data_IF_365439497414
#
_entry.id   IF_365439497414
#
_cell.length_a   1.000
_cell.length_b   1.000
_cell.length_c   1.000
_cell.angle_alpha   90.00
_cell.angle_beta   90.00
_cell.angle_gamma   90.00
#
_symmetry.space_group_name_H-M   'P 1'
#
loop_
_entity.id
_entity.type
_entity.pdbx_description
1 polymer ?
#
# COMPACT_ATOMS: atom_id res chain seq x y z
N UNK A 1 -6.61 29.17 18.96
CA UNK A 1 -7.15 27.97 19.71
C UNK A 1 -6.51 26.73 18.63
N UNK A 2 -5.41 26.92 18.77
CA UNK A 2 -5.27 24.93 18.06
C UNK A 2 -5.89 23.70 18.60
N UNK A 3 -6.88 23.41 18.27
CA UNK A 3 -8.17 22.08 18.30
C UNK A 3 -7.02 20.89 17.68
N UNK A 4 -6.39 20.47 18.30
CA UNK A 4 -5.39 19.11 17.68
C UNK A 4 -6.72 18.60 16.68
N UNK A 5 -6.14 18.55 15.57
CA UNK A 5 -6.84 17.60 14.97
C UNK A 5 -6.86 15.95 15.34
N UNK A 6 -7.91 15.25 15.34
CA UNK A 6 -8.28 14.00 16.43
C UNK A 6 -7.97 13.21 15.24
N UNK A 7 -6.66 12.59 14.90
CA UNK A 7 -6.13 11.09 14.09
C UNK A 7 -6.30 9.88 15.31
N UNK A 8 -7.04 9.21 14.15
CA UNK A 8 -7.40 7.62 14.54
C UNK A 8 -6.05 7.24 15.16
N UNK A 9 -6.09 6.39 16.11
CA UNK A 9 -4.54 5.63 16.84
C UNK A 9 -4.54 4.81 15.59
N UNK A 10 -3.02 4.38 15.36
CA UNK A 10 -2.57 3.34 14.38
C UNK A 10 -1.16 3.01 14.61
N UNK A 11 -0.85 2.25 13.74
CA UNK A 11 0.87 2.17 13.65
C UNK A 11 1.18 2.16 11.92
N UNK A 12 2.46 1.84 11.74
CA UNK A 12 3.24 2.27 10.59
C UNK A 12 3.71 0.78 10.65
N UNK A 13 3.14 -0.46 9.12
CA UNK A 13 4.34 -0.87 9.49
C UNK A 13 5.05 -0.71 8.06
N UNK A 14 6.49 -0.51 8.43
CA UNK A 14 7.52 0.60 7.75
C UNK A 14 7.74 -0.59 6.42
N UNK A 15 8.57 0.28 5.91
CA UNK A 15 9.15 -0.04 4.29
C UNK A 15 10.02 -1.32 4.44
N UNK A 16 10.91 -1.25 5.70
CA UNK A 16 11.27 -2.51 6.42
C UNK A 16 10.30 -3.59 6.18
N UNK A 17 8.96 -3.86 6.30
CA UNK A 17 7.84 -5.23 6.36
C UNK A 17 8.23 -5.70 4.80
N UNK A 18 7.70 -4.42 3.61
CA UNK A 18 7.94 -4.60 2.56
C UNK A 18 9.35 -5.40 2.34
N UNK A 19 10.26 -4.54 2.48
CA UNK A 19 11.86 -4.84 1.88
C UNK A 19 12.30 -6.40 2.56
N UNK A 20 11.55 -7.10 3.75
CA UNK A 20 12.15 -7.96 4.07
C UNK A 20 11.56 -9.68 3.04
N UNK A 21 10.22 -9.16 2.39
CA UNK A 21 9.77 -10.13 1.63
C UNK A 21 10.38 -10.20 0.22
N UNK A 22 10.62 -8.63 -0.45
CA UNK A 22 11.14 -8.38 -1.86
C UNK A 22 12.34 -9.70 -2.28
N UNK A 23 12.86 -10.03 -1.47
CA UNK A 23 14.02 -11.12 -1.91
C UNK A 23 13.04 -12.66 -2.10
N UNK A 24 12.18 -12.68 -1.47
CA UNK A 24 11.30 -14.03 -1.80
C UNK A 24 10.30 -13.90 -2.99
N UNK A 25 9.96 -12.61 -3.27
CA UNK A 25 9.36 -12.02 -4.02
C UNK A 25 9.86 -11.92 -5.76
N UNK A 26 11.14 -11.76 -5.60
CA UNK A 26 11.95 -11.58 -6.75
C UNK A 26 12.59 -13.17 -7.25
N UNK A 27 13.10 -13.95 -6.12
CA UNK A 27 13.08 -15.50 -6.46
C UNK A 27 12.05 -15.86 -7.21
N UNK A 28 10.65 -15.43 -6.73
CA UNK A 28 9.52 -15.81 -7.61
C UNK A 28 9.13 -15.02 -9.06
N UNK A 29 10.13 -14.06 -9.22
CA UNK A 29 9.85 -13.55 -10.56
C UNK A 29 8.79 -12.78 -10.87
N UNK A 30 8.46 -11.70 -9.59
CA UNK A 30 7.78 -11.30 -9.27
C UNK A 30 7.93 -9.79 -10.32
N UNK A 31 9.40 -9.29 -10.60
CA UNK A 31 9.80 -8.43 -11.10
C UNK A 31 9.84 -8.27 -12.63
N UNK A 32 10.42 -9.61 -13.07
CA UNK A 32 10.49 -10.12 -14.11
C UNK A 32 8.73 -10.01 -14.91
N UNK A 33 7.87 -10.69 -14.52
CA UNK A 33 6.37 -10.91 -14.62
C UNK A 33 5.85 -9.32 -14.86
N UNK A 34 6.15 -8.20 -14.24
CA UNK A 34 5.56 -7.09 -14.14
C UNK A 34 6.49 -5.87 -15.75
N UNK A 35 7.45 -6.46 -15.82
CA UNK A 35 8.40 -6.02 -17.02
C UNK A 35 7.42 -6.73 -18.31
N UNK A 36 7.72 -7.97 -18.34
CA UNK A 36 6.93 -9.04 -19.13
C UNK A 36 5.85 -8.45 -19.79
N UNK A 37 4.74 -8.07 -18.83
CA UNK A 37 3.31 -7.41 -18.99
C UNK A 37 3.41 -5.76 -19.32
N UNK A 38 4.30 -5.11 -19.22
CA UNK A 38 4.07 -3.66 -19.10
C UNK A 38 4.76 -3.44 -21.30
N UNK A 39 5.82 -4.44 -21.73
CA UNK A 39 5.93 -4.80 -22.42
C UNK A 39 5.17 -5.47 -23.77
N UNK A 40 4.12 -5.89 -22.89
CA UNK A 40 3.02 -6.35 -24.23
C UNK A 40 3.21 -7.66 -24.33
N UNK A 41 4.16 -8.44 -23.38
CA UNK A 41 4.48 -9.52 -24.01
C UNK A 41 3.79 -10.95 -22.82
N UNK A 42 2.93 -10.30 -21.80
CA UNK A 42 2.25 -11.37 -21.17
C UNK A 42 0.77 -10.94 -20.88
N UNK A 43 -0.06 -11.75 -21.23
CA UNK A 43 -1.55 -11.44 -21.37
C UNK A 43 -1.93 -11.01 -19.95
N UNK A 44 -2.59 -9.97 -19.75
CA UNK A 44 -3.46 -9.64 -18.61
C UNK A 44 -3.56 -11.00 -17.48
N UNK A 45 -4.67 -11.98 -18.37
CA UNK A 45 -4.99 -13.30 -17.08
C UNK A 45 -3.87 -13.49 -16.98
N UNK A 46 -2.95 -14.14 -17.50
CA UNK A 46 -1.56 -14.73 -17.10
C UNK A 46 -0.49 -14.03 -16.48
N UNK A 47 -0.93 -12.82 -16.52
CA UNK A 47 0.23 -11.71 -15.90
C UNK A 47 -0.31 -12.22 -14.07
N UNK A 48 -2.01 -11.51 -14.42
CA UNK A 48 -2.57 -11.70 -13.39
C UNK A 48 -2.88 -13.03 -11.88
N UNK A 49 -2.25 -14.35 -12.75
CA UNK A 49 -2.43 -15.43 -12.33
C UNK A 49 -0.90 -15.87 -12.03
N UNK A 50 0.03 -15.46 -12.66
CA UNK A 50 1.59 -15.32 -11.78
C UNK A 50 1.57 -14.48 -10.84
N UNK A 51 1.32 -13.46 -10.96
CA UNK A 51 1.46 -12.37 -9.33
C UNK A 51 0.62 -12.97 -8.21
N UNK A 52 -0.61 -13.71 -8.73
CA UNK A 52 -1.38 -14.36 -7.66
C UNK A 52 -0.63 -15.26 -7.31
N UNK A 53 0.07 -16.06 -7.89
CA UNK A 53 0.86 -17.20 -7.43
C UNK A 53 2.15 -16.73 -6.46
N UNK A 54 2.67 -15.58 -7.02
CA UNK A 54 3.79 -15.15 -6.33
C UNK A 54 3.33 -14.62 -4.42
N UNK A 55 2.30 -13.97 -5.16
CA UNK A 55 1.97 -13.61 -3.52
C UNK A 55 1.05 -15.04 -2.56
N UNK A 56 1.09 -15.91 -3.38
CA UNK A 56 0.47 -17.22 -2.83
C UNK A 56 1.74 -18.06 -1.14
N UNK A 57 1.10 -17.92 -0.30
CA UNK A 57 1.96 -18.66 0.93
C UNK A 57 3.30 -18.09 1.11
N UNK A 58 3.26 -16.71 0.64
CA UNK A 58 4.40 -15.50 1.51
C UNK A 58 4.20 -15.23 2.99
N UNK A 59 5.12 -15.42 3.96
CA UNK A 59 5.02 -15.02 5.15
C UNK A 59 6.00 -14.44 5.27
N UNK A 60 5.36 -13.03 6.58
CA UNK A 60 6.47 -12.43 7.50
C UNK A 60 7.30 -13.35 8.23
N UNK A 61 8.57 -12.83 8.53
CA UNK A 61 9.17 -13.36 9.82
C UNK A 61 8.63 -13.39 10.68
N UNK A 62 8.23 -14.60 11.68
CA UNK A 62 7.58 -14.87 13.43
C UNK A 62 7.07 -13.58 13.95
N UNK A 63 8.80 -13.00 14.08
CA UNK A 63 8.69 -11.94 15.67
C UNK A 63 7.97 -10.53 14.56
N UNK A 64 8.03 -10.31 13.46
CA UNK A 64 7.34 -9.02 12.37
C UNK A 64 5.83 -9.36 12.56
N UNK A 65 5.42 -10.83 12.49
CA UNK A 65 3.75 -11.13 12.44
C UNK A 65 3.57 -10.47 13.65
N UNK A 66 4.25 -11.11 14.60
CA UNK A 66 3.61 -11.12 15.88
C UNK A 66 3.60 -9.91 16.44
N UNK A 67 4.52 -8.68 16.03
CA UNK A 67 4.48 -7.55 16.13
C UNK A 67 3.50 -6.64 15.97
N UNK A 68 3.05 -7.16 14.38
CA UNK A 68 2.28 -6.36 14.00
C UNK A 68 0.48 -7.10 14.20
N UNK A 69 0.48 -8.18 14.76
CA UNK A 69 -0.97 -8.65 15.36
C UNK A 69 -1.04 -8.28 16.59
N UNK A 70 0.19 -7.97 17.36
CA UNK A 70 -0.04 -7.76 18.55
C UNK A 70 -0.18 -5.89 18.72
N UNK A 71 0.37 -5.12 17.40
CA UNK A 71 -0.29 -4.01 17.81
C UNK A 71 -1.80 -3.69 17.28
N UNK A 72 -2.06 -4.54 16.03
CA UNK A 72 -3.48 -4.21 15.35
C UNK A 72 -4.90 -4.93 16.74
N UNK A 73 -4.02 -5.52 17.53
CA UNK A 73 -4.96 -6.17 18.85
C UNK A 73 -5.74 -4.80 19.79
N UNK A 74 -3.97 -4.00 19.89
CA UNK A 74 -4.07 -3.10 20.91
C UNK A 74 -4.80 -1.73 19.95
N UNK A 75 -5.00 -1.28 18.96
CA UNK A 75 -5.44 -0.34 17.95
C UNK A 75 -7.12 -0.34 18.45
N UNK A 76 -7.69 -1.37 17.98
CA UNK A 76 -9.20 -1.78 18.28
C UNK A 76 -9.68 -3.00 17.29
N UNK A 77 -11.18 -3.17 17.73
CA UNK A 77 -11.43 -4.83 16.84
C UNK A 77 -11.53 -4.54 15.33
N UNK A 78 -11.44 -3.55 14.55
CA UNK A 78 -11.88 -3.05 13.05
C UNK A 78 -10.45 -2.36 13.15
N UNK A 79 -10.48 -2.31 11.48
CA UNK A 79 -8.80 -1.65 11.15
C UNK A 79 -8.94 -1.17 9.25
N UNK A 80 -8.04 -0.16 9.69
CA UNK A 80 -7.97 0.34 7.87
C UNK A 80 -6.67 0.28 7.95
N UNK A 81 -6.16 -0.22 6.63
CA UNK A 81 -5.06 -1.03 6.17
C UNK A 81 -5.01 -0.12 4.62
N UNK A 82 -3.83 1.22 4.99
CA UNK A 82 -3.77 1.77 3.68
C UNK A 82 -2.43 1.79 3.10
N UNK A 83 -2.05 1.58 1.78
CA UNK A 83 -0.83 2.40 1.37
C UNK A 83 -0.35 3.37 1.50
N UNK A 84 0.96 3.49 1.87
CA UNK A 84 1.68 4.65 1.68
C UNK A 84 2.66 4.45 0.89
N UNK A 85 3.21 4.35 -0.64
CA UNK A 85 4.12 4.53 -1.09
C UNK A 85 5.05 5.61 -0.86
N UNK A 86 6.45 5.27 -0.97
CA UNK A 86 7.95 6.06 -0.57
C UNK A 86 8.34 7.09 -1.79
N UNK A 87 7.35 6.84 -3.06
CA UNK A 87 7.79 7.67 -4.51
C UNK A 87 6.07 8.53 -4.67
N UNK A 88 5.65 8.60 -3.44
CA UNK A 88 4.34 9.05 -4.33
C UNK A 88 4.10 10.67 -4.33
N UNK A 89 5.57 11.04 -4.04
CA UNK A 89 5.90 12.72 -3.98
C UNK A 89 6.95 13.24 -5.08
N UNK A 90 6.75 12.28 -6.69
CA UNK A 90 7.74 12.70 -7.42
C UNK A 90 6.90 14.25 -7.67
N UNK A 91 7.92 15.09 -7.64
CA UNK A 91 7.61 16.70 -7.70
C UNK A 91 6.55 17.41 -8.48
N UNK A 92 6.02 16.45 -10.00
CA UNK A 92 4.83 16.43 -10.54
C UNK A 92 3.93 15.42 -10.91
N UNK A 93 3.97 14.34 -9.83
CA UNK A 93 3.24 13.55 -10.04
C UNK A 93 2.46 12.79 -8.77
N UNK A 94 1.55 12.39 -8.68
CA UNK A 94 0.83 11.80 -7.02
C UNK A 94 0.33 10.65 -7.62
N UNK A 95 0.41 9.34 -7.12
CA UNK A 95 -0.17 8.04 -7.13
C UNK A 95 -1.51 8.01 -6.47
N UNK A 96 -2.50 8.97 -5.43
CA UNK A 96 -3.56 9.10 -5.48
C UNK A 96 -4.15 7.83 -6.36
N UNK A 97 -4.70 7.07 -5.41
CA UNK A 97 -5.71 6.37 -5.55
C UNK A 97 -5.02 4.60 -6.56
N UNK A 98 -3.89 4.68 -6.78
CA UNK A 98 -3.67 3.81 -7.22
C UNK A 98 -3.51 2.35 -6.94
N UNK A 99 -3.21 2.39 -5.71
CA UNK A 99 -2.72 0.89 -4.74
C UNK A 99 -4.26 1.06 -3.53
N UNK A 100 -4.16 -0.56 -3.28
CA UNK A 100 -4.96 -0.75 -2.48
C UNK A 100 -5.29 0.16 -1.55
N UNK A 101 -6.73 0.36 -0.82
CA UNK A 101 -6.68 0.50 0.73
C UNK A 101 -8.26 -0.75 1.25
N UNK A 102 -8.06 -1.54 2.14
CA UNK A 102 -8.59 -2.50 2.95
C UNK A 102 -9.32 -1.67 4.19
N UNK A 103 -10.68 -1.94 3.94
CA UNK A 103 -11.18 -1.37 5.12
C UNK A 103 -12.01 -2.95 6.36
N UNK A 104 -12.50 -2.47 7.46
CA UNK A 104 -12.92 -3.51 8.23
C UNK A 104 -12.29 -4.64 8.11
N UNK A 105 -10.96 -4.42 8.46
CA UNK A 105 -10.41 -5.33 8.74
C UNK A 105 -10.22 -5.76 10.05
N UNK A 106 -10.32 -7.43 10.43
CA UNK A 106 -10.41 -7.52 12.10
C UNK A 106 -8.15 -7.96 12.34
N UNK A 107 -8.33 -7.51 13.43
CA UNK A 107 -6.95 -8.46 13.77
C UNK A 107 -6.37 -9.05 13.31
N UNK A 108 -6.72 -10.48 13.68
CA UNK A 108 -6.31 -11.49 12.91
C UNK A 108 -6.07 -11.82 11.48
N UNK A 109 -6.60 -10.57 10.68
CA UNK A 109 -6.53 -10.67 9.03
C UNK A 109 -5.45 -9.90 8.99
N UNK A 110 -4.99 -8.82 9.56
CA UNK A 110 -4.46 -7.59 9.39
C UNK A 110 -3.02 -8.09 8.51
N UNK A 111 -2.39 -9.23 8.89
CA UNK A 111 -1.01 -9.31 7.95
C UNK A 111 -1.14 -9.63 6.90
N UNK A 112 -2.97 -10.30 6.55
CA UNK A 112 -2.91 -10.73 4.91
C UNK A 112 -3.33 -9.26 4.09
N UNK A 113 -4.21 -8.00 4.80
CA UNK A 113 -4.67 -7.04 4.36
C UNK A 113 -3.22 -6.65 4.06
N UNK A 114 -2.30 -6.77 4.87
CA UNK A 114 -0.89 -5.45 4.51
C UNK A 114 -0.03 -6.35 3.65
N UNK A 115 -0.59 -8.04 3.56
CA UNK A 115 0.27 -8.55 1.84
C UNK A 115 -0.74 -8.41 0.94
N UNK A 116 -1.63 -8.08 0.51
CA UNK A 116 -2.84 -7.81 -0.24
C UNK A 116 -2.72 -5.98 -0.90
N UNK A 117 -2.15 -5.43 0.24
CA UNK A 117 -1.45 -3.70 -0.33
C UNK A 117 -0.11 -3.89 -0.45
N UNK A 118 0.75 -4.70 -0.77
CA UNK A 118 1.89 -4.83 -1.31
C UNK A 118 1.82 -5.42 -2.67
N UNK A 119 0.70 -6.55 -2.82
CA UNK A 119 0.38 -7.31 -4.06
C UNK A 119 -0.63 -5.87 -5.15
N UNK A 120 -0.90 -5.07 -4.39
CA UNK A 120 -1.89 -3.71 -5.29
C UNK A 120 -0.50 -2.88 -5.98
N UNK A 121 0.70 -2.86 -5.60
CA UNK A 121 1.34 -2.50 -6.46
C UNK A 121 2.03 -3.18 -7.62
N UNK A 122 2.02 -4.47 -7.64
CA UNK A 122 1.74 -5.16 -8.92
C UNK A 122 0.57 -5.33 -9.51
N UNK A 123 -0.84 -4.58 -9.13
CA UNK A 123 -1.97 -4.25 -10.14
C UNK A 123 -1.67 -3.78 -11.98
N UNK A 124 -2.37 -4.52 -12.44
CA UNK A 124 -1.74 -4.02 -13.78
C UNK A 124 -1.95 -2.27 -14.01
N UNK A 125 -2.89 -1.61 -13.26
CA UNK A 125 -2.72 0.08 -13.48
C UNK A 125 -1.40 -0.14 -12.60
N UNK A 126 -1.40 -0.01 -11.71
CA UNK A 126 0.41 0.22 -11.01
C UNK A 126 1.76 0.14 -11.85
N UNK A 127 1.63 -1.09 -12.45
CA UNK A 127 2.41 -1.68 -12.96
C UNK A 127 2.88 -0.57 -14.52
N UNK A 128 1.66 -0.52 -14.91
CA UNK A 128 2.06 0.81 -16.21
C UNK A 128 2.07 1.89 -15.92
N UNK A 129 1.80 2.49 -14.79
CA UNK A 129 2.26 3.82 -14.23
C UNK A 129 3.12 3.83 -13.47
N UNK A 130 3.98 3.09 -12.80
CA UNK A 130 5.05 2.82 -12.32
C UNK A 130 6.23 2.48 -13.58
N UNK A 131 6.01 2.48 -14.67
CA UNK A 131 6.91 1.82 -15.89
C UNK A 131 6.67 3.37 -16.76
N UNK A 132 5.70 3.46 -16.87
CA UNK A 132 5.99 4.80 -18.06
C UNK A 132 6.30 5.90 -17.78
N UNK A 133 6.44 6.62 -16.25
CA UNK A 133 6.98 7.56 -15.35
C UNK A 133 8.37 6.91 -14.77
N UNK A 134 8.73 5.87 -15.92
CA UNK A 134 10.35 5.59 -15.71
C UNK A 134 11.02 4.81 -14.48
N UNK A 135 10.01 4.96 -13.67
CA UNK A 135 10.57 4.04 -12.49
C UNK A 135 10.53 3.14 -12.07
N UNK A 136 11.77 2.46 -11.62
CA UNK A 136 12.14 1.16 -11.80
C UNK A 136 10.87 0.46 -10.49
N UNK A 137 10.32 -0.62 -10.98
CA UNK A 137 9.48 -1.63 -10.06
C UNK A 137 10.44 -1.70 -8.45
N UNK A 138 11.14 -2.35 -8.89
CA UNK A 138 12.42 -3.26 -8.25
C UNK A 138 12.86 -2.35 -7.35
N UNK A 139 12.76 -0.88 -7.19
CA UNK A 139 13.04 0.23 -6.18
C UNK A 139 11.44 0.58 -5.65
N UNK A 140 10.88 -0.05 -6.03
CA UNK A 140 9.25 0.71 -5.30
C UNK A 140 9.56 -0.23 -3.64
N UNK A 141 9.22 0.71 -2.77
CA UNK A 141 8.94 0.24 -1.47
C UNK A 141 7.99 1.26 -0.78
N UNK A 142 6.99 0.68 -0.53
CA UNK A 142 5.52 0.76 0.57
C UNK A 142 5.54 0.70 1.91
N UNK A 143 5.12 1.60 2.89
CA UNK A 143 4.55 1.22 4.02
C UNK A 143 3.22 0.65 4.01
N UNK A 144 2.20 0.63 5.37
CA UNK A 144 1.13 0.49 4.94
C UNK A 144 0.85 1.05 6.84
N UNK A 145 -0.22 1.89 6.24
CA UNK A 145 -0.58 2.68 7.34
C UNK A 145 -1.91 1.96 7.90
N UNK A 146 -1.69 1.29 9.33
CA UNK A 146 -2.46 1.00 10.34
C UNK A 146 -3.60 1.49 11.26
N UNK A 147 -5.08 1.57 10.91
CA UNK A 147 -5.44 2.47 11.76
C UNK A 147 -6.78 2.01 12.24
N UNK A 148 -7.06 2.68 13.57
CA UNK A 148 -8.91 2.12 13.52
C UNK A 148 -9.70 2.90 12.76
N UNK A 149 -10.87 1.73 12.54
CA UNK A 149 -11.71 1.93 11.61
C UNK A 149 -13.23 2.81 13.09
N UNK A 150 -13.04 3.65 11.92
CA UNK A 150 -14.36 4.76 12.80
C UNK A 150 -15.85 3.88 11.95
N UNK A 151 -16.57 3.64 12.55
CA UNK A 151 -17.97 2.65 12.28
C UNK A 151 -18.62 4.12 12.14
N UNK A 152 -19.55 4.08 11.19
CA UNK A 152 -20.86 5.12 11.00
C UNK A 152 -20.35 7.16 10.98
N UNK A 153 -18.67 6.87 10.38
CA UNK A 153 -18.52 8.18 10.02
C UNK A 153 -19.19 8.62 8.80
N UNK A 154 -19.60 10.20 9.17
CA UNK A 154 -19.45 11.31 8.03
C UNK A 154 -18.20 11.50 7.89
N UNK A 155 -17.88 11.25 6.22
CA UNK A 155 -16.94 11.69 5.73
C UNK A 155 -17.02 12.64 4.45
N UNK A 156 -15.82 13.21 4.18
CA UNK A 156 -15.74 14.28 3.52
C UNK A 156 -14.17 14.49 3.25
N UNK A 157 -13.90 15.43 1.99
CA UNK A 157 -12.35 16.14 1.54
C UNK A 157 -12.25 16.95 1.85
N UNK A 158 -11.11 17.78 2.33
CA UNK A 158 -11.38 18.73 2.73
C UNK A 158 -10.53 19.73 1.60
N UNK A 159 -10.44 20.91 1.17
CA UNK A 159 -9.30 21.51 -0.03
C UNK A 159 -9.33 23.01 0.78
N UNK A 160 -8.15 23.47 0.73
CA UNK A 160 -7.30 24.51 1.35
C UNK A 160 -6.93 25.32 -0.18
N UNK A 161 -7.52 26.11 -0.20
CA UNK A 161 -6.79 27.31 -1.24
C UNK A 161 -6.42 28.33 -0.91
N UNK A 162 -5.16 28.60 -1.23
CA UNK A 162 -4.40 29.63 -1.10
C UNK A 162 -4.36 30.53 -2.31
N UNK A 163 -5.15 31.43 -2.62
CA UNK A 163 -5.28 32.62 -3.41
C UNK A 163 -3.79 33.05 -4.57
N UNK A 164 -3.32 33.58 -3.23
CA UNK A 164 -1.78 34.55 -4.00
C UNK A 164 -0.90 32.97 -4.30
N UNK A 165 -1.03 31.80 -3.78
CA UNK A 165 0.18 31.06 -4.18
C UNK A 165 -0.28 30.29 -5.18
N UNK A 166 -1.64 30.17 -5.78
CA UNK A 166 -2.32 29.22 -6.79
C UNK A 166 -2.06 27.60 -6.26
N UNK A 167 -1.59 27.46 -4.91
CA UNK A 167 -1.46 26.34 -4.48
C UNK A 167 -2.54 25.44 -3.88
N UNK A 168 -3.04 24.36 -3.98
CA UNK A 168 -3.81 23.41 -3.10
C UNK A 168 -3.54 22.41 -2.36
N UNK A 169 -3.78 22.55 -1.07
CA UNK A 169 -3.54 21.36 -0.27
C UNK A 169 -4.83 20.54 0.00
N UNK A 170 -4.76 19.01 0.38
CA UNK A 170 -5.61 18.49 0.35
C UNK A 170 -5.57 17.36 1.44
N UNK A 171 -6.47 17.45 2.30
CA UNK A 171 -6.82 16.72 3.98
C UNK A 171 -8.04 16.13 3.58
#
# INVERSE_FOLDING_TARGET
FVETARVPKGFVATTYVYNSLRKVLSDKGVFEYAKLYANDKLSKAAYLTKISECFRDIEFEALVQDEILNWAKRIGERLVVRSSATQEDLSDRSFAGIFDSFLDVKPPDVTTAIKNVFKSMFSPRAVKYILENGIRIEKMEMACIVQEFIPNAKYGVGFFFEKKANKYCVI
#
